data_IF_952621293355
#
_entry.id   IF_952621293355
#
_cell.length_a   1.000
_cell.length_b   1.000
_cell.length_c   1.000
_cell.angle_alpha   90.00
_cell.angle_beta   90.00
_cell.angle_gamma   90.00
#
_symmetry.space_group_name_H-M   'P 1'
#
loop_
_entity.id
_entity.type
_entity.pdbx_description
1 polymer ?
#
# COMPACT_ATOMS: atom_id res chain seq x y z
N UNK A 1 -20.61 -19.31 15.49
CA UNK A 1 -19.71 -19.63 14.84
C UNK A 1 -18.59 -18.58 14.67
N UNK A 2 -17.96 -17.86 15.19
CA UNK A 2 -16.79 -16.91 14.81
C UNK A 2 -15.47 -17.77 14.29
N UNK A 3 -15.72 -17.42 12.72
CA UNK A 3 -14.15 -18.04 11.95
C UNK A 3 -13.20 -17.29 12.42
N UNK A 4 -12.07 -18.28 12.89
CA UNK A 4 -10.83 -17.62 13.48
C UNK A 4 -10.72 -17.22 11.86
N UNK A 5 -10.24 -15.66 11.83
CA UNK A 5 -9.81 -15.56 11.01
C UNK A 5 -8.34 -15.85 10.38
N UNK A 6 -8.31 -16.07 9.30
CA UNK A 6 -6.80 -16.37 9.06
C UNK A 6 -5.63 -15.26 9.02
N UNK A 7 -4.15 -15.49 9.61
CA UNK A 7 -3.40 -14.37 10.06
C UNK A 7 -3.25 -14.02 9.08
N UNK A 8 -3.42 -13.52 7.73
CA UNK A 8 -3.32 -12.90 6.30
C UNK A 8 -4.96 -11.93 6.67
N UNK A 9 -5.64 -12.44 6.97
CA UNK A 9 -6.75 -11.64 6.96
C UNK A 9 -6.98 -10.76 8.01
N UNK A 10 -6.04 -11.42 9.51
CA UNK A 10 -6.25 -10.51 10.54
C UNK A 10 -5.21 -9.39 10.29
N UNK A 11 -4.29 -9.73 9.90
CA UNK A 11 -3.37 -8.51 9.59
C UNK A 11 -3.56 -7.52 7.96
N UNK A 12 -4.23 -7.77 7.40
CA UNK A 12 -5.23 -6.94 6.68
C UNK A 12 -6.08 -5.82 7.02
N UNK A 13 -6.71 -6.68 8.49
CA UNK A 13 -7.86 -5.73 9.22
C UNK A 13 -6.78 -4.87 10.10
N UNK A 14 -5.52 -5.32 10.58
CA UNK A 14 -4.83 -4.61 11.53
C UNK A 14 -4.43 -3.32 10.76
N UNK A 15 -4.25 -3.64 9.27
CA UNK A 15 -3.28 -2.07 8.82
C UNK A 15 -4.45 -1.14 8.32
N UNK A 16 -5.94 -2.27 7.95
CA UNK A 16 -7.02 -0.56 7.43
C UNK A 16 -7.44 -0.64 8.84
N UNK A 17 -7.39 -0.96 10.01
CA UNK A 17 -8.01 -0.43 11.24
C UNK A 17 -6.92 0.85 11.94
N UNK A 18 -5.85 0.83 11.06
CA UNK A 18 -5.10 2.01 11.32
C UNK A 18 -5.91 3.29 11.02
N UNK A 19 -6.75 3.38 9.67
CA UNK A 19 -7.55 4.73 9.34
C UNK A 19 -8.68 4.94 8.96
N UNK A 20 -9.15 3.47 9.79
CA UNK A 20 -10.87 2.86 9.02
C UNK A 20 -11.77 2.24 10.45
N UNK A 21 -12.43 3.23 10.80
CA UNK A 21 -13.62 2.43 11.86
C UNK A 21 -14.43 1.12 11.25
N UNK A 22 -14.73 1.04 9.68
CA UNK A 22 -15.04 -0.29 9.06
C UNK A 22 -13.99 -0.43 7.37
N UNK A 23 -14.09 -1.65 7.73
CA UNK A 23 -13.68 -1.98 6.06
C UNK A 23 -13.76 -1.87 5.27
N UNK A 24 -15.67 -1.50 5.10
CA UNK A 24 -16.14 -1.83 3.88
C UNK A 24 -16.21 -0.23 3.39
N UNK A 25 -15.31 0.63 4.11
CA UNK A 25 -15.30 2.24 3.90
C UNK A 25 -14.55 2.09 3.02
N UNK A 26 -13.35 1.43 2.51
CA UNK A 26 -12.24 1.30 1.69
C UNK A 26 -12.90 -0.32 0.87
N UNK A 27 -13.13 -1.06 1.39
CA UNK A 27 -14.19 -2.00 -0.10
C UNK A 27 -14.10 -3.65 0.32
N UNK A 28 -14.40 -4.42 0.17
CA UNK A 28 -15.12 -5.42 -0.04
C UNK A 28 -13.40 -6.69 -0.15
N UNK A 29 -12.54 -7.26 0.83
CA UNK A 29 -11.41 -7.89 0.20
C UNK A 29 -11.76 -9.81 0.38
N UNK A 30 -11.60 -10.20 -1.17
CA UNK A 30 -11.38 -11.44 -0.60
C UNK A 30 -9.44 -12.00 -1.20
N UNK A 31 -9.29 -12.82 -0.33
CA UNK A 31 -8.53 -13.66 -0.31
C UNK A 31 -7.91 -14.33 -1.85
N UNK A 32 -7.06 -14.21 -2.81
CA UNK A 32 -6.79 -14.91 -4.05
C UNK A 32 -5.42 -15.37 -4.30
N UNK A 33 -4.80 -16.18 -4.78
CA UNK A 33 -3.46 -16.88 -5.35
C UNK A 33 -3.44 -15.84 -6.96
N UNK A 34 -1.88 -16.13 -6.84
CA UNK A 34 -1.04 -15.15 -7.45
C UNK A 34 -1.82 -15.29 -8.94
N UNK A 35 -1.72 -16.39 -9.22
CA UNK A 35 -2.58 -17.40 -10.59
C UNK A 35 -4.17 -16.74 -10.87
N UNK A 36 -4.66 -16.51 -9.76
CA UNK A 36 -6.00 -16.18 -9.70
C UNK A 36 -6.06 -14.47 -9.78
N UNK A 37 -4.83 -13.62 -10.01
CA UNK A 37 -4.76 -12.14 -10.30
C UNK A 37 -4.36 -12.12 -12.05
N UNK A 38 -5.43 -11.37 -12.31
CA UNK A 38 -5.62 -10.83 -14.11
C UNK A 38 -4.28 -10.47 -14.67
N UNK A 39 -3.84 -10.54 -15.45
CA UNK A 39 -2.73 -9.27 -16.20
C UNK A 39 -3.94 -7.80 -16.48
N UNK A 40 -2.94 -6.35 -15.90
CA UNK A 40 -1.87 -6.45 -15.57
C UNK A 40 -1.21 -6.55 -13.78
N UNK A 41 -2.43 -7.21 -13.19
CA UNK A 41 -1.98 -6.80 -11.69
C UNK A 41 -1.02 -8.24 -11.02
N UNK A 42 -1.54 -8.84 -12.07
CA UNK A 42 -0.37 -9.88 -11.43
C UNK A 42 1.34 -9.59 -11.55
N UNK A 43 1.66 -9.20 -12.60
CA UNK A 43 2.64 -8.28 -12.64
C UNK A 43 3.20 -7.57 -12.24
N UNK A 44 2.42 -6.45 -11.43
CA UNK A 44 2.71 -5.77 -10.29
C UNK A 44 2.56 -6.13 -9.07
N UNK A 45 1.61 -7.20 -8.79
CA UNK A 45 2.06 -7.46 -7.71
C UNK A 45 3.03 -8.80 -7.05
N UNK A 46 2.95 -9.56 -7.83
CA UNK A 46 3.71 -10.62 -7.44
C UNK A 46 4.57 -10.70 -7.71
N UNK A 47 5.45 -10.06 -7.05
CA UNK A 47 7.18 -9.83 -7.07
C UNK A 47 8.03 -9.69 -5.72
N UNK A 48 8.38 -10.22 -5.37
CA UNK A 48 9.56 -9.30 -3.86
C UNK A 48 10.16 -8.12 -3.95
N UNK A 49 9.89 -7.27 -4.91
CA UNK A 49 10.38 -5.83 -4.90
C UNK A 49 9.34 -4.64 -4.18
N UNK A 50 10.26 -3.76 -3.90
CA UNK A 50 9.07 -2.28 -3.52
C UNK A 50 7.96 -1.77 -4.47
N UNK A 51 6.93 -1.58 -4.04
CA UNK A 51 5.81 -1.16 -4.88
C UNK A 51 6.33 0.12 -5.68
N UNK A 52 6.79 0.76 -5.25
CA UNK A 52 7.23 2.28 -5.69
C UNK A 52 8.04 2.06 -7.43
N UNK A 53 9.02 1.35 -6.99
CA UNK A 53 9.80 0.57 -8.30
C UNK A 53 9.37 0.30 -9.20
N UNK A 54 8.38 -0.55 -8.64
CA UNK A 54 8.04 -1.78 -9.49
C UNK A 54 6.64 -0.85 -10.19
N UNK A 55 5.87 -0.35 -9.88
CA UNK A 55 5.01 0.59 -10.47
C UNK A 55 5.68 1.78 -11.63
N UNK A 56 6.98 2.26 -11.21
CA UNK A 56 7.49 3.21 -11.67
C UNK A 56 8.14 2.48 -12.97
N UNK A 57 8.41 1.21 -13.26
CA UNK A 57 8.94 0.32 -14.14
C UNK A 57 7.77 0.51 -15.02
N UNK A 58 7.05 -0.07 -14.16
CA UNK A 58 5.58 -0.85 -15.15
C UNK A 58 5.19 0.11 -15.95
N UNK A 59 4.50 1.30 -15.42
CA UNK A 59 4.74 2.61 -16.34
C UNK A 59 5.39 3.24 -16.87
N UNK A 60 6.82 2.75 -16.85
CA UNK A 60 7.97 3.76 -17.86
C UNK A 60 7.98 5.20 -17.22
N UNK A 61 7.09 5.94 -15.97
CA UNK A 61 7.14 6.78 -15.36
C UNK A 61 7.33 7.00 -13.92
N UNK A 62 8.10 8.56 -13.72
CA UNK A 62 8.19 8.42 -12.29
C UNK A 62 6.76 8.83 -11.15
N UNK A 63 6.63 8.46 -10.08
CA UNK A 63 5.53 8.99 -9.22
C UNK A 63 5.71 9.75 -8.13
N UNK A 64 4.69 10.70 -8.12
CA UNK A 64 4.72 11.40 -7.25
C UNK A 64 3.81 10.93 -5.98
N UNK A 65 4.18 11.16 -4.39
CA UNK A 65 3.39 10.69 -3.72
C UNK A 65 2.68 11.85 -2.78
N UNK A 66 0.99 11.25 -2.98
CA UNK A 66 -0.11 11.93 -2.16
C UNK A 66 -0.15 11.22 -0.36
N UNK A 67 0.21 11.96 0.58
CA UNK A 67 -0.34 11.72 1.65
C UNK A 67 -1.51 11.86 1.90
N UNK A 68 -2.61 11.30 2.20
CA UNK A 68 -3.67 11.35 2.48
C UNK A 68 -3.95 11.62 4.00
N UNK A 69 -3.87 10.50 4.49
CA UNK A 69 -3.21 10.73 6.54
C UNK A 69 -2.25 9.85 6.98
N UNK A 70 -1.32 10.97 8.10
CA UNK A 70 -0.75 10.55 8.99
C UNK A 70 -0.73 10.49 10.60
N UNK A 71 -0.14 9.89 11.31
CA UNK A 71 -0.04 9.56 12.28
C UNK A 71 1.47 9.15 12.92
N UNK A 72 1.67 9.54 14.24
CA UNK A 72 2.80 8.55 14.79
C UNK A 72 2.04 8.22 16.32
N UNK A 73 2.06 6.67 16.25
CA UNK A 73 1.31 6.03 17.74
C UNK A 73 2.45 5.13 18.81
N UNK A 74 3.02 5.72 19.48
CA UNK A 74 3.95 4.77 19.59
C UNK A 74 5.30 4.92 19.12
N UNK A 75 5.93 4.29 18.44
CA UNK A 75 7.28 3.72 17.68
C UNK A 75 7.08 3.72 16.79
N UNK A 76 5.66 3.56 16.09
CA UNK A 76 4.99 3.62 14.73
C UNK A 76 4.89 5.14 14.09
N UNK A 77 5.11 4.77 12.98
CA UNK A 77 4.91 5.97 11.80
C UNK A 77 3.88 5.24 11.05
N UNK A 78 2.52 5.61 10.84
CA UNK A 78 1.22 5.04 10.25
C UNK A 78 1.23 6.33 8.75
N UNK A 79 0.90 5.69 7.78
CA UNK A 79 0.49 6.41 6.59
C UNK A 79 -0.37 5.57 5.24
N UNK A 80 -1.27 6.50 5.35
CA UNK A 80 -2.25 6.41 4.10
C UNK A 80 -1.68 7.07 2.82
N UNK A 81 -1.56 6.78 1.73
CA UNK A 81 -0.86 7.19 0.65
C UNK A 81 -1.85 6.58 -0.55
N UNK A 82 -1.81 7.60 -2.03
CA UNK A 82 -1.93 7.60 -2.89
C UNK A 82 -0.36 7.92 -3.63
N UNK A 83 -0.08 7.24 -4.52
CA UNK A 83 0.81 7.13 -6.18
C UNK A 83 -0.04 7.39 -7.08
N UNK A 84 0.57 9.03 -7.65
CA UNK A 84 0.08 9.08 -9.08
C UNK A 84 1.55 9.50 -9.57
N UNK A 85 1.02 9.10 -11.44
CA UNK A 85 1.95 9.50 -12.52
C UNK A 85 2.72 10.58 -12.41
N UNK A 86 3.99 10.93 -12.88
CA UNK A 86 3.88 12.75 -12.39
C UNK A 86 3.71 12.87 -13.83
N UNK A 87 3.28 12.41 -14.80
CA UNK A 87 3.11 13.24 -16.12
C UNK A 87 1.63 13.53 -16.45
N UNK A 88 0.85 12.27 -16.01
CA UNK A 88 -0.71 12.66 -16.34
C UNK A 88 -1.94 12.79 -15.24
N UNK A 89 -1.20 12.52 -13.52
CA UNK A 89 -1.79 12.39 -12.16
C UNK A 89 -2.28 11.68 -11.93
N UNK A 90 -2.57 10.44 -12.83
CA UNK A 90 -3.12 9.78 -12.81
C UNK A 90 -2.64 8.35 -11.64
N UNK A 91 -3.76 8.16 -10.81
CA UNK A 91 -3.51 7.41 -9.48
C UNK A 91 -3.53 5.80 -9.85
N UNK A 92 -2.14 5.46 -9.57
CA UNK A 92 -1.83 3.84 -9.91
C UNK A 92 -1.75 2.91 -8.67
N UNK A 93 -1.44 3.23 -7.29
CA UNK A 93 -1.60 2.45 -6.44
C UNK A 93 -2.29 3.50 -5.07
N UNK A 94 -3.18 3.04 -4.32
CA UNK A 94 -3.19 3.26 -2.95
C UNK A 94 -2.12 2.67 -1.81
N UNK A 95 -1.75 2.90 -1.17
CA UNK A 95 -1.46 2.06 0.00
C UNK A 95 -1.67 2.43 1.18
N UNK A 96 -1.28 1.43 2.40
CA UNK A 96 -1.46 1.53 3.56
C UNK A 96 -0.29 1.20 4.62
N UNK A 97 0.57 2.43 4.86
CA UNK A 97 1.53 1.84 5.48
C UNK A 97 2.01 1.81 6.93
N UNK A 98 2.83 1.11 7.84
CA UNK A 98 3.58 0.90 9.58
C UNK A 98 4.52 0.86 9.25
N UNK A 99 5.48 1.89 9.99
CA UNK A 99 6.77 1.63 10.13
C UNK A 99 7.10 1.88 11.49
N UNK A 100 8.17 1.01 12.07
CA UNK A 100 8.84 1.77 13.41
C UNK A 100 10.31 2.53 13.38
N UNK A 101 9.98 4.17 13.46
CA UNK A 101 10.72 4.93 13.20
C UNK A 101 12.06 4.80 14.05
N UNK A 102 12.34 4.34 15.43
CA UNK A 102 13.38 4.45 16.16
C UNK A 102 14.47 3.07 15.45
N UNK A 103 14.01 2.51 14.68
CA UNK A 103 14.71 1.27 13.95
C UNK A 103 15.84 2.21 12.88
N UNK A 104 15.65 3.41 12.64
CA UNK A 104 16.20 4.28 11.36
C UNK A 104 16.90 5.42 12.12
N UNK A 105 17.64 5.54 11.44
CA UNK A 105 18.66 7.46 11.20
C UNK A 105 17.95 8.20 11.56
N UNK A 106 18.39 9.45 12.13
CA UNK A 106 17.36 10.62 12.41
C UNK A 106 17.24 11.37 10.99
N UNK A 107 18.49 10.93 10.32
CA UNK A 107 18.07 11.75 8.92
C UNK A 107 17.16 10.85 7.73
N UNK A 108 16.74 9.94 7.80
CA UNK A 108 15.99 9.32 7.18
C UNK A 108 14.40 9.42 7.79
N UNK A 109 14.22 9.01 9.25
CA UNK A 109 13.14 9.88 10.19
C UNK A 109 12.84 11.02 9.84
N UNK A 110 13.51 11.91 9.52
CA UNK A 110 13.24 13.43 9.13
C UNK A 110 12.75 13.29 7.27
N UNK A 111 13.09 12.56 6.58
CA UNK A 111 12.77 12.38 5.02
C UNK A 111 11.64 11.92 4.92
N UNK A 112 10.83 10.74 6.00
CA UNK A 112 9.93 9.83 5.45
C UNK A 112 8.77 10.86 6.50
N UNK A 113 9.20 12.14 7.65
CA UNK A 113 7.86 12.60 8.47
C UNK A 113 7.53 13.97 7.50
N UNK A 114 9.01 14.24 6.44
CA UNK A 114 8.82 15.06 5.60
C UNK A 114 7.23 15.06 4.60
N UNK A 115 7.58 13.68 4.31
CA UNK A 115 5.74 13.48 3.42
C UNK A 115 6.24 13.47 1.97
N UNK A 116 6.92 13.95 1.35
CA UNK A 116 7.37 14.38 0.40
C UNK A 116 8.07 13.33 -0.64
N UNK A 117 8.55 12.03 -0.34
CA UNK A 117 9.07 11.49 -1.00
C UNK A 117 8.75 9.56 -0.55
N UNK A 118 8.30 9.27 -1.88
CA UNK A 118 7.74 7.78 -1.81
C UNK A 118 8.47 7.11 -0.83
N UNK A 119 8.05 5.96 0.27
CA UNK A 119 8.54 5.34 1.43
C UNK A 119 10.05 4.47 1.12
N UNK A 120 9.25 3.75 0.15
CA UNK A 120 10.34 3.14 -0.60
C UNK A 120 11.78 3.75 -1.52
N UNK A 121 11.20 4.58 -2.06
CA UNK A 121 11.97 5.87 -2.68
C UNK A 121 13.63 6.08 -1.35
N UNK A 122 13.23 6.80 -0.04
CA UNK A 122 13.71 6.87 0.56
C UNK A 122 14.55 5.96 1.39
N UNK A 123 13.92 4.65 1.62
CA UNK A 123 14.49 3.51 2.09
C UNK A 123 15.35 3.23 1.40
N UNK A 124 15.73 2.95 0.11
CA UNK A 124 16.59 2.58 -1.22
C UNK A 124 17.40 3.60 -1.57
N UNK A 125 17.19 4.55 -1.37
CA UNK A 125 18.13 5.82 -1.60
C UNK A 125 19.23 6.26 0.39
N UNK A 126 18.91 5.85 1.18
CA UNK A 126 19.59 5.69 2.42
C UNK A 126 20.55 4.11 2.58
N UNK A 127 19.80 3.36 1.59
CA UNK A 127 20.67 1.86 1.62
C UNK A 127 19.94 0.89 3.24
N UNK A 128 18.61 1.24 3.50
CA UNK A 128 17.90 0.61 4.45
C UNK A 128 17.72 -1.00 3.73
N UNK A 129 18.33 -2.12 4.32
CA UNK A 129 18.46 -3.40 4.17
C UNK A 129 16.86 -3.75 4.48
N UNK A 130 16.09 -4.38 3.60
CA UNK A 130 15.00 -4.74 3.96
C UNK A 130 14.16 -5.82 2.96
N UNK A 131 13.97 -6.56 3.37
CA UNK A 131 13.33 -7.69 2.79
C UNK A 131 12.39 -7.99 2.56
N UNK A 132 11.48 -7.49 1.28
CA UNK A 132 9.85 -7.60 1.29
C UNK A 132 9.43 -9.26 1.56
N UNK A 133 8.54 -9.19 2.38
CA UNK A 133 8.11 -11.16 2.30
C UNK A 133 6.56 -10.66 1.60
N UNK A 134 6.37 -10.66 0.64
CA UNK A 134 4.88 -11.52 -0.08
C UNK A 134 3.62 -12.31 0.94
N UNK A 135 2.74 -11.78 1.27
CA UNK A 135 2.03 -12.94 2.30
C UNK A 135 0.49 -12.98 1.67
N UNK A 136 0.00 -11.97 1.42
CA UNK A 136 -1.36 -12.68 0.57
C UNK A 136 -1.99 -11.46 -1.04
N UNK A 137 -2.29 -11.82 -1.44
CA UNK A 137 -3.30 -11.31 -2.83
C UNK A 137 -4.78 -10.73 -2.65
N UNK A 138 -5.00 -9.81 -3.05
CA UNK A 138 -6.28 -9.70 -2.35
C UNK A 138 -7.27 -9.13 -3.68
N UNK A 139 -8.46 -9.82 -4.00
CA UNK A 139 -8.93 -8.87 -5.15
C UNK A 139 -10.18 -8.07 -4.08
N UNK A 140 -10.25 -6.89 -4.61
CA UNK A 140 -10.95 -5.76 -3.91
C UNK A 140 -11.88 -5.22 -4.86
N UNK A 141 -13.33 -5.44 -4.23
CA UNK A 141 -14.66 -4.69 -4.73
C UNK A 141 -14.26 -3.42 -3.89
N UNK A 142 -13.91 -2.30 -4.59
CA UNK A 142 -13.54 -1.02 -4.16
C UNK A 142 -15.36 -0.25 -3.42
N UNK A 143 -15.28 -0.14 -2.34
CA UNK A 143 -15.73 0.80 -1.53
C UNK A 143 -15.44 2.53 -2.08
N UNK A 144 -16.21 3.39 -1.33
CA UNK A 144 -16.11 4.62 -2.13
C UNK A 144 -15.27 5.49 -2.13
N UNK A 145 -13.79 5.01 -0.76
CA UNK A 145 -12.72 5.76 -0.66
C UNK A 145 -12.01 5.36 -1.81
N UNK A 146 -11.78 3.85 -2.03
CA UNK A 146 -10.75 3.05 -3.50
C UNK A 146 -11.17 3.86 -4.74
N UNK A 147 -13.09 4.01 -4.76
CA UNK A 147 -13.33 4.34 -6.26
C UNK A 147 -13.17 5.59 -6.36
N UNK A 148 -13.15 6.54 -5.34
CA UNK A 148 -12.90 7.98 -5.56
C UNK A 148 -11.21 8.33 -5.73
N UNK A 149 -10.37 7.36 -4.78
CA UNK A 149 -8.83 7.45 -5.07
C UNK A 149 -8.57 7.09 -6.18
N UNK A 150 -9.34 5.85 -6.80
CA UNK A 150 -9.28 5.53 -8.54
C UNK A 150 -9.88 5.97 -9.37
N UNK A 151 -10.31 6.98 -9.24
CA UNK A 151 -11.42 7.87 -10.13
C UNK A 151 -12.35 6.81 -11.15
N UNK A 152 -12.78 5.87 -10.24
CA UNK A 152 -13.68 5.02 -10.72
C UNK A 152 -14.89 4.79 -10.09
N UNK A 153 -15.45 3.69 -10.23
CA UNK A 153 -17.21 3.79 -9.48
C UNK A 153 -17.26 2.29 -8.58
N UNK A 154 -17.47 2.95 -7.17
CA UNK A 154 -18.03 1.62 -6.18
C UNK A 154 -18.45 0.74 -7.03
N UNK A 155 -17.93 -0.60 -6.26
CA UNK A 155 -18.21 -1.99 -6.59
C UNK A 155 -17.42 -2.59 -7.65
N UNK A 156 -16.33 -1.05 -8.33
CA UNK A 156 -15.44 -2.04 -9.55
C UNK A 156 -14.43 -3.09 -8.86
N UNK A 157 -13.85 -4.06 -9.57
CA UNK A 157 -12.70 -4.78 -8.92
C UNK A 157 -11.48 -3.75 -9.23
N UNK A 158 -10.73 -4.43 -8.16
CA UNK A 158 -8.84 -4.17 -8.25
C UNK A 158 -8.56 -5.45 -7.76
N UNK A 159 -7.35 -5.19 -7.32
CA UNK A 159 -6.12 -5.92 -6.84
C UNK A 159 -4.82 -5.34 -5.75
N UNK A 160 -4.89 -6.02 -5.02
CA UNK A 160 -4.17 -5.56 -4.06
C UNK A 160 -3.02 -6.39 -3.32
N UNK A 161 -1.76 -5.96 -2.44
CA UNK A 161 -1.12 -7.31 -2.07
C UNK A 161 -0.98 -6.56 -0.34
N UNK A 162 -0.53 -7.75 0.60
CA UNK A 162 0.00 -7.76 2.06
C UNK A 162 1.52 -8.17 1.71
N UNK A 163 2.01 -7.28 2.47
CA UNK A 163 3.73 -7.87 2.83
C UNK A 163 4.19 -7.12 3.99
N UNK A 164 5.58 -7.67 4.43
CA UNK A 164 6.15 -7.43 5.38
C UNK A 164 7.58 -6.74 5.34
#
# INVERSE_FOLDING_TARGET
MLSELDESSAQLYSLIGLFYSSISQLGDFQKVIADQCPDPYRQLLAHSSHMTVTVERFHHQSVDVQVLQSHVAGPHYQRKILLRLKEDGRAVQFGIVRLTLGLLSQAVQAQILSERVPLGRVLIENEVLRQVRLQSFWQVKCGDELASAFETQTGMFTYGRTAL
#
